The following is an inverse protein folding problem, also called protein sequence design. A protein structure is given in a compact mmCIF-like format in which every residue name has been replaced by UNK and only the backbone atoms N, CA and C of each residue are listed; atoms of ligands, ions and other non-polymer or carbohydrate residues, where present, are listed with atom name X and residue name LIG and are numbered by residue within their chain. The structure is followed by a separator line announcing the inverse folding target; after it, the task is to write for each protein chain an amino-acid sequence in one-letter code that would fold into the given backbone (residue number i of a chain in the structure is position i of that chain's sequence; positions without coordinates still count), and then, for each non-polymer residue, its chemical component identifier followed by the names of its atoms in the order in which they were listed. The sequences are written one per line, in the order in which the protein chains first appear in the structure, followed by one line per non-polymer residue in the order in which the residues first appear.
data_IF_132809535953
#
_entry.id   IF_132809535953
#
_cell.length_a   1.000
_cell.length_b   1.000
_cell.length_c   1.000
_cell.angle_alpha   90.00
_cell.angle_beta   90.00
_cell.angle_gamma   90.00
#
_symmetry.space_group_name_H-M   'P 1'
#
loop_
_entity.id
_entity.type
_entity.pdbx_description
1 polymer ?
#
# COMPACT_ATOMS: atom_id res chain seq x y z
N UNK A 1 -8.57 -29.45 -19.21
CA UNK A 1 -8.35 -27.90 -18.71
C UNK A 1 -9.42 -27.15 -18.96
N UNK A 2 -9.86 -26.68 -17.59
CA UNK A 2 -10.61 -25.68 -17.23
C UNK A 2 -10.30 -24.84 -15.93
N UNK A 3 -9.82 -23.84 -15.92
CA UNK A 3 -8.89 -23.20 -14.93
C UNK A 3 -10.05 -22.50 -13.90
N UNK A 4 -9.75 -22.89 -12.85
CA UNK A 4 -10.67 -22.10 -11.56
C UNK A 4 -10.17 -20.90 -11.23
N UNK A 5 -10.97 -20.01 -12.19
CA UNK A 5 -11.10 -18.33 -11.90
C UNK A 5 -11.07 -18.56 -9.97
N UNK A 6 -9.86 -17.58 -9.41
CA UNK A 6 -10.02 -17.56 -8.09
C UNK A 6 -10.98 -15.98 -8.06
N UNK A 7 -12.30 -16.07 -7.74
CA UNK A 7 -13.19 -15.00 -7.15
C UNK A 7 -12.23 -14.35 -6.31
N UNK A 8 -11.27 -13.40 -6.39
CA UNK A 8 -10.75 -12.35 -5.90
C UNK A 8 -11.94 -11.43 -5.33
N UNK A 9 -13.00 -11.47 -4.59
CA UNK A 9 -13.81 -10.46 -3.78
C UNK A 9 -13.55 -9.74 -3.64
N UNK A 10 -12.29 -8.34 -3.90
CA UNK A 10 -12.29 -7.46 -3.71
C UNK A 10 -13.55 -6.71 -2.96
N UNK A 11 -13.92 -6.76 -1.78
CA UNK A 11 -14.92 -6.07 -1.19
C UNK A 11 -15.14 -4.50 -1.41
N UNK A 12 -15.70 -4.21 -2.74
CA UNK A 12 -15.62 -2.89 -3.35
C UNK A 12 -16.37 -2.25 -1.96
N UNK A 13 -16.19 -1.53 -1.55
CA UNK A 13 -16.77 -0.49 -0.44
C UNK A 13 -18.00 0.33 -1.47
N UNK A 14 -19.07 0.22 -1.25
CA UNK A 14 -19.72 1.04 -1.97
C UNK A 14 -20.24 2.56 -1.36
N UNK A 15 -19.72 3.26 -2.19
CA UNK A 15 -19.39 4.94 -2.34
C UNK A 15 -20.61 5.40 -1.33
N UNK A 16 -19.85 5.75 -0.25
CA UNK A 16 -20.72 6.47 1.13
C UNK A 16 -21.59 7.17 0.49
N UNK A 17 -22.92 7.59 0.24
CA UNK A 17 -23.94 8.43 0.00
C UNK A 17 -24.43 9.36 1.20
N UNK A 18 -23.75 9.18 1.79
CA UNK A 18 -23.83 10.21 2.70
C UNK A 18 -22.60 11.65 2.58
N UNK A 19 -23.48 12.93 1.44
CA UNK A 19 -23.23 13.85 1.47
C UNK A 19 -22.79 15.00 2.51
N UNK A 20 -22.94 14.37 3.80
CA UNK A 20 -22.11 14.96 5.11
C UNK A 20 -21.10 15.34 4.93
N UNK A 21 -20.01 14.65 4.86
CA UNK A 21 -18.80 14.35 4.60
C UNK A 21 -18.44 15.36 3.12
N UNK A 22 -19.15 15.57 2.20
CA UNK A 22 -18.37 16.21 1.12
C UNK A 22 -17.88 17.47 1.05
N UNK A 23 -16.63 17.37 0.57
CA UNK A 23 -15.95 19.57 0.41
C UNK A 23 -16.33 19.96 0.67
N UNK A 24 -17.59 19.99 -0.51
CA UNK A 24 -18.07 21.10 -0.90
C UNK A 24 -19.73 21.63 0.44
N UNK A 25 -20.46 20.52 0.85
CA UNK A 25 -21.32 21.11 1.91
C UNK A 25 -20.56 21.24 3.43
N UNK A 26 -18.95 20.84 3.62
CA UNK A 26 -18.44 20.93 4.53
C UNK A 26 -17.75 23.14 4.67
N UNK A 27 -17.17 23.14 3.17
CA UNK A 27 -17.10 24.29 2.83
C UNK A 27 -17.95 25.34 2.88
N UNK A 28 -19.40 24.49 2.88
CA UNK A 28 -20.77 25.53 2.87
C UNK A 28 -21.02 25.93 4.22
N UNK A 29 -20.95 24.85 4.80
CA UNK A 29 -21.04 24.61 6.79
C UNK A 29 -20.17 25.85 7.27
N UNK A 30 -19.16 26.18 7.18
CA UNK A 30 -17.61 26.42 7.50
C UNK A 30 -17.02 27.39 6.54
N UNK A 31 -17.82 28.33 5.89
CA UNK A 31 -16.35 29.52 5.12
C UNK A 31 -15.71 30.06 5.70
N UNK A 32 -15.32 30.12 6.77
CA UNK A 32 -14.11 30.85 7.30
C UNK A 32 -12.85 29.84 7.35
N UNK A 33 -13.16 28.13 7.39
CA UNK A 33 -12.23 27.22 7.09
C UNK A 33 -12.06 27.36 5.40
N UNK A 34 -10.62 28.07 5.33
CA UNK A 34 -10.02 27.94 4.00
C UNK A 34 -9.54 26.47 3.47
N UNK A 35 -10.85 25.37 3.08
CA UNK A 35 -10.63 24.06 2.94
C UNK A 35 -10.51 24.30 1.35
N UNK A 36 -9.02 23.24 1.34
CA UNK A 36 -8.82 23.31 -0.26
C UNK A 36 -9.36 21.87 -0.86
N UNK A 37 -10.81 21.15 -0.53
CA UNK A 37 -11.08 20.21 -0.25
C UNK A 37 -10.05 18.66 -0.85
N UNK A 38 -8.55 18.93 -0.23
CA UNK A 38 -7.90 17.82 -0.73
C UNK A 38 -7.14 17.23 0.94
N UNK A 39 -7.05 15.85 0.76
CA UNK A 39 -6.28 15.14 2.20
C UNK A 39 -4.91 14.67 1.55
N UNK A 40 -3.80 15.14 2.62
CA UNK A 40 -2.44 14.56 2.10
C UNK A 40 -2.69 13.37 3.25
N UNK A 41 -2.68 12.12 2.81
CA UNK A 41 -2.03 10.82 3.79
C UNK A 41 -0.86 10.71 3.46
N UNK A 42 -0.14 10.34 5.03
CA UNK A 42 0.96 10.43 4.83
C UNK A 42 1.17 8.84 5.59
N UNK A 43 2.22 8.28 5.24
CA UNK A 43 2.64 6.93 5.95
C UNK A 43 3.92 6.36 5.43
N UNK A 44 4.47 5.63 6.73
CA UNK A 44 5.65 5.86 6.27
C UNK A 44 6.27 4.51 5.38
N UNK A 45 5.47 4.12 4.86
CA UNK A 45 5.63 2.78 3.79
C UNK A 45 4.61 3.07 2.75
N UNK A 46 4.74 2.87 1.39
CA UNK A 46 3.92 2.34 0.64
C UNK A 46 3.07 0.91 0.85
N UNK A 47 2.13 1.12 -0.14
CA UNK A 47 1.21 0.04 0.39
C UNK A 47 1.32 -1.31 -0.84
N UNK A 48 1.89 -0.51 -2.13
CA UNK A 48 2.91 -1.44 -2.82
C UNK A 48 4.53 -1.05 -3.04
N UNK A 49 5.42 -2.91 -3.42
CA UNK A 49 6.90 -2.16 -2.98
C UNK A 49 7.43 -2.36 -4.42
N UNK A 50 7.99 -1.14 -4.94
CA UNK A 50 8.60 -1.01 -6.54
C UNK A 50 9.80 -2.25 -6.57
N UNK A 51 9.40 -2.67 -7.50
CA UNK A 51 11.16 -3.89 -8.00
C UNK A 51 11.24 -4.04 -9.26
N UNK A 52 12.61 -4.26 -9.63
CA UNK A 52 13.01 -4.20 -10.75
C UNK A 52 13.35 -5.73 -11.72
N UNK A 53 12.44 -6.03 -12.52
CA UNK A 53 12.88 -7.33 -13.40
C UNK A 53 13.86 -7.61 -14.08
N UNK A 54 14.04 -8.82 -14.32
CA UNK A 54 15.19 -9.26 -15.17
C UNK A 54 15.51 -8.79 -16.53
N UNK A 55 14.46 -8.45 -17.41
CA UNK A 55 14.48 -7.71 -18.14
C UNK A 55 14.47 -5.76 -18.09
N UNK A 56 14.68 -5.30 -17.22
CA UNK A 56 14.92 -4.01 -16.78
C UNK A 56 13.41 -3.26 -16.92
N UNK A 57 12.55 -4.04 -16.45
CA UNK A 57 11.09 -3.52 -16.53
C UNK A 57 11.04 -3.65 -14.62
N UNK A 58 10.04 -2.60 -14.51
CA UNK A 58 9.83 -2.08 -13.10
C UNK A 58 8.47 -2.48 -13.05
N UNK A 59 8.20 -3.06 -11.71
CA UNK A 59 6.84 -3.83 -11.50
C UNK A 59 6.30 -3.37 -10.35
N UNK A 60 5.50 -3.89 -9.81
CA UNK A 60 4.67 -3.26 -8.30
C UNK A 60 4.16 -5.00 -7.45
N UNK A 61 4.29 -4.43 -6.70
CA UNK A 61 3.66 -5.64 -5.79
C UNK A 61 3.16 -5.37 -4.23
N UNK A 62 1.95 -5.99 -3.93
CA UNK A 62 1.30 -5.27 -2.83
C UNK A 62 2.09 -6.29 -1.75
N UNK A 63 2.24 -4.78 -0.73
CA UNK A 63 2.73 -5.49 0.75
C UNK A 63 1.59 -6.09 1.56
N UNK A 64 2.32 -7.07 2.14
CA UNK A 64 1.08 -7.44 3.48
C UNK A 64 1.67 -6.81 4.74
N UNK A 65 0.47 -6.89 5.66
CA UNK A 65 0.51 -6.13 6.85
C UNK A 65 -0.10 -4.79 6.86
N UNK A 66 -0.66 -3.99 7.98
CA UNK A 66 -1.17 -2.71 7.97
C UNK A 66 -2.23 -2.51 7.01
N UNK A 67 -3.50 -3.86 7.16
CA UNK A 67 -4.50 -3.96 6.45
C UNK A 67 -5.62 -2.76 6.41
N UNK A 68 -5.56 -2.75 8.52
CA UNK A 68 -6.32 -1.58 8.57
C UNK A 68 -6.10 -0.12 7.76
N UNK A 69 -4.82 0.25 7.59
CA UNK A 69 -4.35 1.14 7.12
C UNK A 69 -4.88 1.50 5.77
N UNK A 70 -4.21 0.78 4.90
CA UNK A 70 -4.60 0.57 3.50
C UNK A 70 -5.99 0.45 2.72
N UNK A 71 -6.54 -0.05 3.92
CA UNK A 71 -8.42 -0.46 3.87
C UNK A 71 -8.88 1.22 3.54
N UNK A 72 -8.05 1.90 5.07
CA UNK A 72 -8.48 3.67 5.45
C UNK A 72 -7.92 4.66 4.08
N UNK A 73 -6.67 4.05 3.69
CA UNK A 73 -6.80 4.92 2.60
C UNK A 73 -7.27 4.75 0.84
N UNK A 74 -7.85 3.57 1.19
CA UNK A 74 -8.65 2.82 -0.42
C UNK A 74 -9.86 3.36 -0.30
N UNK A 75 -10.15 3.79 1.32
CA UNK A 75 -11.85 4.42 1.30
C UNK A 75 -11.46 5.95 1.38
N UNK A 76 -10.80 6.60 1.77
CA UNK A 76 -10.56 7.44 1.36
C UNK A 76 -10.87 8.34 -0.30
N UNK A 77 -10.08 7.32 -0.59
CA UNK A 77 -9.40 7.67 -2.38
C UNK A 77 -10.59 7.20 -3.32
N UNK A 78 -11.43 5.64 -2.96
CA UNK A 78 -12.50 6.00 -3.65
C UNK A 78 -14.13 5.97 -3.44
N UNK A 79 -14.19 6.17 -1.66
CA UNK A 79 -15.09 6.64 -1.42
C UNK A 79 -15.98 8.06 -0.84
N UNK A 80 -14.63 8.60 -1.13
CA UNK A 80 -14.88 10.07 -0.77
C UNK A 80 -14.73 10.81 -1.97
N UNK A 81 -15.62 12.12 -1.46
CA UNK A 81 -15.31 13.32 -2.66
C UNK A 81 -14.38 14.02 -3.31
N UNK A 82 -13.14 13.66 -1.57
CA UNK A 82 -11.88 14.45 -1.23
C UNK A 82 -10.61 13.75 -2.32
N UNK A 83 -9.78 15.12 -2.47
CA UNK A 83 -8.83 14.72 -3.49
C UNK A 83 -8.09 13.85 -2.64
N UNK A 84 -7.47 12.65 -2.60
CA UNK A 84 -6.12 12.10 -1.85
C UNK A 84 -4.78 11.72 -2.61
N UNK A 85 -4.11 12.45 -1.34
CA UNK A 85 -2.74 12.21 -2.09
C UNK A 85 -2.12 11.18 -0.93
N UNK A 86 -1.29 10.20 -1.58
CA UNK A 86 -0.82 9.68 -0.55
C UNK A 86 0.83 9.91 -0.53
N UNK A 87 1.49 10.38 0.45
CA UNK A 87 3.34 10.42 0.54
C UNK A 87 3.64 9.04 1.25
N UNK A 88 4.17 8.57 0.77
CA UNK A 88 5.38 7.80 1.70
C UNK A 88 6.84 7.42 1.16
N UNK A 89 7.59 6.53 2.00
CA UNK A 89 8.71 6.03 1.06
C UNK A 89 8.45 4.52 0.28
N UNK A 90 9.18 4.41 -0.52
CA UNK A 90 9.07 3.09 -1.31
C UNK A 90 9.59 2.08 -0.91
N UNK A 91 10.35 2.04 0.35
CA UNK A 91 11.29 1.05 0.86
C UNK A 91 12.57 0.90 -0.05
N UNK A 92 13.24 -0.11 0.35
CA UNK A 92 14.68 -0.53 -0.59
C UNK A 92 13.76 -1.14 -2.36
N UNK A 93 14.37 -0.69 -3.00
CA UNK A 93 14.64 -0.79 -4.86
C UNK A 93 15.29 -2.33 -4.37
N UNK A 94 14.21 -3.38 -5.10
CA UNK A 94 15.09 -4.73 -4.72
C UNK A 94 14.96 -5.08 -6.56
N UNK A 95 15.72 -5.63 -6.76
CA UNK A 95 15.82 -6.46 -7.82
C UNK A 95 15.18 -7.95 -8.07
N UNK A 96 14.64 -8.68 -8.68
CA UNK A 96 13.85 -10.11 -8.95
C UNK A 96 15.21 -10.80 -8.71
N UNK A 97 16.51 -10.85 -8.28
CA UNK A 97 17.81 -11.42 -8.23
C UNK A 97 18.14 -11.66 -6.65
N UNK A 98 17.60 -10.69 -6.07
CA UNK A 98 17.98 -10.90 -4.74
C UNK A 98 16.08 -10.97 -3.65
N UNK A 99 16.74 -12.43 -3.68
CA UNK A 99 16.12 -13.05 -2.65
C UNK A 99 14.51 -12.77 -2.41
N UNK A 100 14.20 -13.76 -0.68
CA UNK A 100 12.95 -14.05 -1.01
C UNK A 100 12.09 -12.94 -0.10
N UNK A 101 10.45 -13.36 0.12
CA UNK A 101 9.46 -12.20 0.86
C UNK A 101 9.85 -11.82 1.71
N UNK A 102 10.16 -10.54 2.18
CA UNK A 102 10.50 -9.78 3.13
C UNK A 102 10.05 -10.59 4.89
N UNK A 103 9.33 -10.88 4.84
CA UNK A 103 8.45 -11.72 5.87
C UNK A 103 8.28 -13.21 5.87
N UNK A 104 8.84 -13.83 4.96
CA UNK A 104 8.85 -15.31 5.08
C UNK A 104 9.71 -15.64 6.19
N UNK A 105 9.25 -16.27 7.41
CA UNK A 105 10.20 -17.29 8.18
C UNK A 105 11.47 -18.21 7.49
N UNK A 106 12.22 -17.64 7.36
CA UNK A 106 13.01 -18.98 6.55
C UNK A 106 13.42 -20.14 6.53
N UNK A 107 12.03 -20.93 5.76
CA UNK A 107 12.48 -22.53 6.16
C UNK A 107 13.50 -22.63 5.05
N UNK A 108 14.55 -22.64 5.68
CA UNK A 108 15.78 -23.69 5.09
C UNK A 108 16.76 -22.93 4.52
N UNK A 109 17.13 -21.66 5.09
CA UNK A 109 18.71 -20.91 4.90
C UNK A 109 19.05 -21.58 5.54
N UNK A 110 20.33 -22.23 5.10
CA UNK A 110 21.57 -22.30 5.87
C UNK A 110 22.42 -21.20 6.82
N UNK A 111 22.90 -21.72 7.99
CA UNK A 111 22.95 -20.58 8.79
C UNK A 111 24.37 -19.99 8.07
N UNK A 112 25.03 -20.99 7.49
CA UNK A 112 26.42 -20.18 6.65
C UNK A 112 25.88 -18.84 5.70
N UNK A 113 24.50 -18.22 5.11
CA UNK A 113 24.86 -17.64 4.54
C UNK A 113 23.75 -16.01 5.34
N UNK A 114 23.74 -16.12 6.46
CA UNK A 114 24.00 -15.14 7.46
C UNK A 114 25.12 -14.03 7.78
N UNK A 115 24.93 -13.08 7.40
CA UNK A 115 25.87 -12.07 7.57
C UNK A 115 26.90 -11.93 8.90
N UNK A 116 25.81 -12.25 9.99
CA UNK A 116 26.18 -12.21 11.33
C UNK A 116 26.51 -13.61 12.18
N UNK A 117 26.87 -14.67 11.30
CA UNK A 117 27.33 -16.16 11.31
C UNK A 117 28.64 -16.05 11.78
N UNK A 118 29.81 -15.35 11.54
CA UNK A 118 31.41 -14.37 11.37
C UNK A 118 31.54 -14.32 12.98
N UNK A 119 30.83 -13.62 14.09
CA UNK A 119 31.12 -13.29 14.89
C UNK A 119 31.30 -13.91 16.50
N UNK A 120 31.20 -15.48 15.91
CA UNK A 120 31.48 -16.28 17.02
C UNK A 120 32.51 -16.76 16.85
N UNK A 121 34.07 -16.33 17.27
CA UNK A 121 35.27 -16.96 17.70
C UNK A 121 35.94 -16.60 18.94
#
# INVERSE_FOLDING_TARGET
MSADRENNEEAIASPVSNTEFDPEVIKAKHPHLKLSGRIINVMSQLPHQIYKKKENEWDVKRLRGNSALYSSNSFLDQQTNWETHLVAWTGELLTQIDDPIPRSIPHGTKIENDPLWKTRS
#
